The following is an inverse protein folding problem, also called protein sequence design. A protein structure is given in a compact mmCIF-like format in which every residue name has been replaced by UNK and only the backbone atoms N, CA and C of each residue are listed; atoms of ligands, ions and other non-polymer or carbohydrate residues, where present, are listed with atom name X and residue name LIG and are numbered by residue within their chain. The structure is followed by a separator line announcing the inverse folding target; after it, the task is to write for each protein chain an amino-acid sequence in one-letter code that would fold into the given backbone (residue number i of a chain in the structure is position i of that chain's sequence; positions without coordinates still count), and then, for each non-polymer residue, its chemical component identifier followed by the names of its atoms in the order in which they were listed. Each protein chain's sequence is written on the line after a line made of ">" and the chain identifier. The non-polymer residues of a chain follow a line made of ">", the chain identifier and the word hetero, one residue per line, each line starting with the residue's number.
data_IF_679776050937
#
_entry.id   IF_679776050937
#
_cell.length_a   1.000
_cell.length_b   1.000
_cell.length_c   1.000
_cell.angle_alpha   90.00
_cell.angle_beta   90.00
_cell.angle_gamma   90.00
#
_symmetry.space_group_name_H-M   'P 1'
#
loop_
_entity.id
_entity.type
_entity.pdbx_description
1 polymer ?
#
# COMPACT_ATOMS: atom_id res chain seq x y z
N UNK A 1 10.54 -14.17 6.78
CA UNK A 1 10.31 -12.45 6.59
C UNK A 1 10.43 -11.95 5.06
N UNK A 2 8.74 -11.62 4.30
CA UNK A 2 8.72 -11.04 3.25
C UNK A 2 9.47 -10.80 2.29
N UNK A 3 10.07 -9.68 2.82
CA UNK A 3 10.86 -8.63 2.29
C UNK A 3 12.44 -9.43 1.56
N UNK A 4 12.60 -10.31 2.45
CA UNK A 4 14.06 -11.34 2.03
C UNK A 4 13.47 -12.18 1.35
N UNK A 5 12.44 -12.33 0.83
CA UNK A 5 11.92 -13.37 -0.35
C UNK A 5 11.64 -12.15 -1.86
N UNK A 6 11.26 -11.15 -1.84
CA UNK A 6 11.24 -10.25 -2.65
C UNK A 6 12.35 -9.81 -3.09
N UNK A 7 13.55 -9.67 -2.75
CA UNK A 7 15.08 -9.08 -2.37
C UNK A 7 15.11 -10.63 -3.59
N UNK A 8 15.13 -11.63 -2.92
CA UNK A 8 15.71 -12.88 -3.28
C UNK A 8 15.16 -13.35 -4.49
N UNK A 9 13.93 -13.44 -4.64
CA UNK A 9 13.37 -13.21 -6.07
C UNK A 9 13.69 -12.59 -7.05
N UNK A 10 13.73 -11.11 -6.77
CA UNK A 10 14.44 -10.41 -7.31
C UNK A 10 15.15 -10.22 -7.87
N UNK A 11 16.72 -10.86 -7.38
CA UNK A 11 18.13 -10.91 -7.44
C UNK A 11 18.16 -10.89 -8.77
N UNK A 12 17.45 -11.78 -9.36
CA UNK A 12 17.78 -12.50 -10.79
C UNK A 12 17.20 -11.72 -12.43
N UNK A 13 16.56 -10.21 -11.56
CA UNK A 13 15.52 -9.88 -12.78
C UNK A 13 16.44 -8.53 -12.69
N UNK A 14 17.03 -7.97 -14.09
CA UNK A 14 17.40 -7.21 -14.77
C UNK A 14 16.16 -6.00 -14.51
N UNK A 15 14.91 -5.91 -14.60
CA UNK A 15 13.81 -5.14 -14.56
C UNK A 15 14.26 -4.25 -13.17
N UNK A 16 13.62 -5.42 -12.07
CA UNK A 16 13.98 -4.80 -10.40
C UNK A 16 15.44 -4.52 -10.41
N UNK A 17 16.32 -4.86 -10.72
CA UNK A 17 17.81 -3.29 -10.76
C UNK A 17 17.87 -2.29 -11.37
N UNK A 18 17.11 -2.30 -12.56
CA UNK A 18 16.82 -0.69 -13.11
C UNK A 18 15.16 -0.13 -12.79
N UNK A 19 14.78 -0.41 -11.02
CA UNK A 19 13.52 0.25 -11.07
C UNK A 19 12.66 0.53 -11.84
N UNK A 20 11.95 -0.68 -12.70
CA UNK A 20 11.18 -1.12 -13.30
C UNK A 20 10.72 -2.40 -13.21
N UNK A 21 10.50 -2.91 -12.16
CA UNK A 21 9.91 -4.12 -12.02
C UNK A 21 8.08 -4.21 -12.05
N UNK A 22 7.40 -4.61 -13.02
CA UNK A 22 6.09 -4.87 -12.28
C UNK A 22 5.61 -5.76 -10.87
N UNK A 23 4.76 -5.27 -10.59
CA UNK A 23 4.34 -6.44 -9.65
C UNK A 23 3.76 -7.88 -9.65
N UNK A 24 3.83 -7.50 -11.26
CA UNK A 24 3.40 -9.47 -11.75
C UNK A 24 5.02 -10.34 -11.43
N UNK A 25 5.98 -9.19 -11.88
CA UNK A 25 7.44 -9.94 -11.60
C UNK A 25 7.87 -10.93 -10.85
N UNK A 26 8.69 -11.73 -10.84
CA UNK A 26 9.26 -12.78 -9.56
C UNK A 26 8.73 -12.05 -7.96
N UNK A 27 9.23 -10.82 -8.30
CA UNK A 27 9.95 -10.26 -6.75
C UNK A 27 8.39 -10.05 -6.21
N UNK A 28 7.42 -9.24 -6.72
CA UNK A 28 6.26 -9.53 -5.92
C UNK A 28 4.62 -10.55 -6.84
N UNK A 29 4.68 -11.08 -7.84
CA UNK A 29 3.53 -11.53 -8.44
C UNK A 29 3.90 -12.74 -7.71
N UNK A 30 4.18 -13.69 -6.62
CA UNK A 30 3.63 -14.38 -5.63
C UNK A 30 3.21 -14.24 -4.60
N UNK A 31 2.82 -12.51 -4.39
CA UNK A 31 1.97 -12.02 -3.37
C UNK A 31 0.84 -11.91 -4.26
N UNK A 32 0.81 -11.72 -5.57
CA UNK A 32 -0.57 -11.37 -6.55
C UNK A 32 -1.20 -13.42 -6.35
N UNK A 33 -0.06 -13.89 -6.74
CA UNK A 33 -0.67 -15.55 -6.11
C UNK A 33 -1.57 -16.13 -5.64
N UNK A 34 -0.84 -15.51 -4.63
CA UNK A 34 -1.48 -15.73 -2.81
C UNK A 34 -2.64 -15.01 -2.88
N UNK A 35 -2.90 -14.09 -3.56
CA UNK A 35 -4.00 -13.12 -3.05
C UNK A 35 -4.90 -13.89 -3.79
N UNK A 36 -4.81 -14.05 -5.26
CA UNK A 36 -5.25 -14.87 -6.43
C UNK A 36 -5.74 -16.74 -5.78
N UNK A 37 -5.05 -17.17 -5.56
CA UNK A 37 -5.32 -18.23 -5.01
C UNK A 37 -6.38 -18.46 -3.69
N UNK A 38 -6.16 -17.26 -2.58
CA UNK A 38 -7.08 -17.42 -1.35
C UNK A 38 -8.54 -16.89 -1.98
N UNK A 39 -8.68 -15.97 -3.21
CA UNK A 39 -9.53 -15.57 -3.49
C UNK A 39 -10.36 -16.94 -3.99
N UNK A 40 -10.00 -17.37 -5.10
CA UNK A 40 -10.34 -19.09 -5.18
C UNK A 40 -10.89 -19.75 -4.66
N UNK A 41 -10.44 -20.14 -3.66
CA UNK A 41 -11.06 -21.01 -2.49
C UNK A 41 -12.33 -20.88 -1.97
N UNK A 42 -13.23 -19.50 -2.32
CA UNK A 42 -14.51 -18.96 -2.01
C UNK A 42 -15.36 -19.26 -3.16
N UNK A 43 -16.43 -19.41 -2.59
CA UNK A 43 -17.74 -20.24 -3.27
C UNK A 43 -18.36 -19.26 -4.39
N UNK A 44 -17.31 -18.40 -4.76
CA UNK A 44 -17.89 -17.65 -6.41
C UNK A 44 -18.44 -16.41 -5.34
N UNK A 45 -18.36 -15.96 -4.25
CA UNK A 45 -18.86 -14.64 -3.69
C UNK A 45 -17.56 -13.80 -3.54
N UNK A 46 -18.29 -12.43 -3.87
CA UNK A 46 -17.16 -11.15 -4.51
C UNK A 46 -16.60 -10.87 -3.07
N UNK A 47 -15.23 -11.10 -2.72
CA UNK A 47 -14.73 -10.44 -2.13
C UNK A 47 -14.52 -8.78 -1.72
N UNK A 48 -14.33 -8.85 -0.10
CA UNK A 48 -13.43 -7.24 0.22
C UNK A 48 -11.59 -7.98 0.25
N UNK A 49 -10.85 -7.08 -0.34
CA UNK A 49 -9.31 -6.98 -0.39
C UNK A 49 -9.07 -5.67 0.31
N UNK A 50 -8.60 -6.35 1.62
CA UNK A 50 -7.78 -5.68 2.71
C UNK A 50 -6.82 -5.49 2.67
N UNK A 51 -5.89 -4.57 2.73
CA UNK A 51 -4.65 -4.66 2.41
C UNK A 51 -3.33 -3.19 3.27
N UNK A 52 -2.71 -3.99 4.24
CA UNK A 52 -2.24 -3.16 5.04
C UNK A 52 -0.34 -2.62 4.56
N UNK A 53 0.03 -1.21 4.00
CA UNK A 53 1.06 -1.40 3.55
C UNK A 53 1.14 -1.59 2.58
N UNK A 54 2.44 -2.31 1.88
CA UNK A 54 2.33 -2.70 0.87
C UNK A 54 0.98 -3.89 0.16
N UNK A 55 0.44 -4.20 1.37
CA UNK A 55 -0.25 -5.09 0.23
C UNK A 55 -2.04 -4.30 -0.53
N UNK A 56 -2.32 -3.02 0.33
CA UNK A 56 -2.78 -2.27 -0.25
C UNK A 56 -2.73 -1.87 -1.57
N UNK A 57 -1.72 -1.46 -2.12
CA UNK A 57 -0.77 -1.41 -3.58
C UNK A 57 -1.05 -2.33 -4.55
N UNK A 58 -0.59 -3.91 -3.83
CA UNK A 58 -0.65 -5.11 -4.52
C UNK A 58 -2.12 -5.70 -4.71
N UNK A 59 -2.75 -5.13 -3.53
CA UNK A 59 -4.49 -5.38 -3.67
C UNK A 59 -5.18 -5.20 -5.11
N UNK A 60 -4.65 -3.08 -5.47
CA UNK A 60 -4.90 -2.74 -6.07
C UNK A 60 -4.32 -3.61 -7.50
N UNK A 61 -3.19 -3.80 -7.63
CA UNK A 61 -2.72 -4.27 -8.49
C UNK A 61 -2.96 -5.50 -8.75
N UNK A 62 -3.63 -6.18 -8.08
CA UNK A 62 -4.03 -7.72 -8.47
C UNK A 62 -5.71 -7.32 -9.23
N UNK A 63 -6.26 -6.47 -9.52
CA UNK A 63 -7.01 -5.42 -10.44
C UNK A 63 -6.49 -5.20 -11.99
N UNK A 64 -5.73 -5.14 -12.08
CA UNK A 64 -4.75 -5.67 -12.99
C UNK A 64 -5.68 -6.27 -14.29
N UNK A 65 -6.48 -5.36 -15.55
CA UNK A 65 -7.03 -6.72 -16.41
C UNK A 65 -6.17 -6.73 -17.66
N UNK A 66 -4.57 -6.88 -17.51
CA UNK A 66 -3.96 -7.47 -18.69
C UNK A 66 -3.77 -6.10 -19.25
N UNK A 67 -4.74 -5.68 -19.87
CA UNK A 67 -4.82 -4.77 -20.87
C UNK A 67 -3.96 -3.63 -21.10
N UNK A 68 -3.85 -2.67 -20.04
CA UNK A 68 -2.30 -2.01 -19.83
C UNK A 68 -2.58 -0.93 -20.69
N UNK A 69 -3.81 -0.48 -21.69
CA UNK A 69 -3.59 -0.09 -22.90
C UNK A 69 -2.01 -0.59 -23.97
N UNK A 70 -2.09 -1.72 -23.86
CA UNK A 70 -0.81 -2.61 -24.58
C UNK A 70 0.41 -2.24 -24.10
N UNK A 71 0.85 -1.94 -22.92
CA UNK A 71 1.58 -2.07 -22.09
C UNK A 71 1.27 -3.59 -21.09
N UNK A 72 1.46 -4.49 -21.29
CA UNK A 72 1.39 -5.82 -20.65
C UNK A 72 2.42 -5.95 -19.87
N UNK A 73 1.81 -5.94 -18.48
CA UNK A 73 2.49 -6.33 -16.85
C UNK A 73 3.55 -7.02 -17.56
N UNK A 74 4.74 -6.32 -17.75
CA UNK A 74 5.83 -7.15 -18.80
C UNK A 74 6.23 -8.33 -18.03
N UNK A 75 5.92 -9.38 -19.10
CA UNK A 75 6.88 -10.54 -18.67
C UNK A 75 6.35 -11.19 -17.44
N UNK A 76 5.47 -10.84 -16.69
CA UNK A 76 5.84 -11.75 -15.39
C UNK A 76 4.73 -12.36 -15.36
N UNK A 77 4.74 -13.49 -14.60
CA UNK A 77 3.99 -14.88 -14.21
C UNK A 77 2.43 -14.71 -13.25
N UNK A 78 2.70 -13.61 -12.55
CA UNK A 78 1.78 -13.14 -11.40
C UNK A 78 0.12 -13.01 -12.10
N UNK A 79 -0.67 -13.83 -11.21
CA UNK A 79 -2.16 -13.83 -11.26
C UNK A 79 -2.64 -12.67 -11.09
N UNK A 80 -3.88 -12.98 -11.83
CA UNK A 80 -4.48 -11.28 -11.50
C UNK A 80 -6.13 -12.08 -10.77
N UNK A 81 -6.94 -10.81 -10.31
CA UNK A 81 -8.41 -10.96 -10.16
C UNK A 81 -9.07 -10.67 -11.43
N UNK A 82 -10.47 -11.27 -11.65
CA UNK A 82 -11.03 -11.09 -12.14
C UNK A 82 -11.83 -9.44 -11.64
N UNK A 83 -12.56 -8.75 -11.56
CA UNK A 83 -12.88 -7.52 -11.52
C UNK A 83 -14.56 -7.78 -10.75
N UNK A 84 -15.17 -9.06 -11.11
CA UNK A 84 -16.25 -8.93 -10.46
C UNK A 84 -16.29 -10.25 -9.00
N UNK A 85 -14.77 -10.40 -9.03
CA UNK A 85 -14.59 -11.37 -8.23
C UNK A 85 -14.31 -10.46 -6.69
N UNK A 86 -14.38 -9.01 -6.51
CA UNK A 86 -13.91 -8.02 -5.77
C UNK A 86 -15.11 -7.29 -5.64
N UNK A 87 -15.36 -6.96 -4.50
CA UNK A 87 -16.37 -6.38 -3.90
C UNK A 87 -15.95 -4.78 -3.69
N UNK A 88 -14.79 -4.75 -3.05
CA UNK A 88 -14.02 -3.83 -2.44
C UNK A 88 -12.93 -3.91 -2.09
N UNK A 89 -11.78 -2.44 -2.30
CA UNK A 89 -10.43 -2.66 -1.94
C UNK A 89 -10.10 -1.23 -0.36
N UNK A 90 -10.27 -1.72 1.02
CA UNK A 90 -9.96 -1.83 1.66
C UNK A 90 -8.32 -1.29 1.93
N UNK A 91 -7.91 -0.21 1.79
CA UNK A 91 -6.65 -0.18 2.05
C UNK A 91 -6.06 0.51 3.67
N UNK A 92 -4.93 0.16 4.16
CA UNK A 92 -4.57 1.08 5.68
C UNK A 92 -3.19 1.40 5.38
N UNK A 93 -2.74 2.75 5.56
CA UNK A 93 -1.11 2.74 5.46
C UNK A 93 -0.50 2.45 4.83
N UNK A 94 -1.33 2.72 3.41
CA UNK A 94 -1.05 1.98 1.92
C UNK A 94 -0.44 3.12 1.04
N UNK A 95 0.75 3.16 0.67
CA UNK A 95 1.60 4.63 -0.30
C UNK A 95 1.19 4.18 -1.32
N UNK A 96 0.31 5.26 -1.98
CA UNK A 96 -0.40 4.61 -3.21
C UNK A 96 0.08 5.28 -4.43
N UNK A 97 1.39 6.10 -4.25
CA UNK A 97 2.24 6.86 -5.22
C UNK A 97 3.70 6.69 -4.56
N UNK A 98 4.45 6.92 -5.68
CA UNK A 98 5.35 6.32 -5.95
C UNK A 98 6.29 8.57 -5.50
N UNK A 99 8.10 8.40 -4.75
CA UNK A 99 8.07 9.38 -4.43
C UNK A 99 8.53 10.24 -5.83
N UNK A 100 8.50 11.81 -5.41
CA UNK A 100 9.02 12.63 -7.04
C UNK A 100 10.42 11.99 -7.63
N UNK A 101 11.13 11.25 -6.04
CA UNK A 101 12.51 11.11 -7.02
C UNK A 101 12.85 9.55 -6.34
N UNK A 102 12.57 8.61 -7.79
CA UNK A 102 11.99 7.34 -7.61
C UNK A 102 13.64 6.53 -7.59
N UNK A 103 14.77 7.29 -7.39
CA UNK A 103 15.93 6.47 -7.43
C UNK A 103 15.68 5.52 -5.88
N UNK A 104 15.34 5.89 -4.97
CA UNK A 104 14.65 5.46 -3.70
C UNK A 104 13.79 4.90 -3.16
N UNK A 105 12.87 4.42 -4.70
CA UNK A 105 11.83 3.86 -4.42
C UNK A 105 12.35 1.87 -4.03
N UNK A 106 11.89 1.77 -2.81
CA UNK A 106 12.34 0.44 -2.66
C UNK A 106 11.36 -0.33 -2.89
N UNK A 107 10.01 -0.14 -3.85
CA UNK A 107 9.55 -1.55 -4.58
C UNK A 107 10.05 -1.20 -6.07
N UNK A 108 11.20 -0.72 -6.45
CA UNK A 108 12.17 -1.30 -7.64
C UNK A 108 11.11 -0.74 -8.66
N UNK A 109 9.98 -0.01 -9.12
CA UNK A 109 9.01 0.31 -10.04
C UNK A 109 7.94 -0.22 -9.99
N UNK A 110 7.77 -1.58 -8.70
CA UNK A 110 6.16 -1.99 -8.77
C UNK A 110 5.27 -0.72 -8.54
N UNK A 111 5.49 -0.35 -7.59
CA UNK A 111 4.58 0.90 -7.07
C UNK A 111 4.56 2.05 -8.01
N UNK A 112 5.09 1.99 -8.93
CA UNK A 112 5.26 3.53 -10.15
C UNK A 112 4.45 2.81 -11.08
N UNK A 113 4.55 1.42 -11.23
CA UNK A 113 3.60 0.79 -12.23
C UNK A 113 2.44 0.96 -12.26
N UNK A 114 2.09 0.24 -10.76
CA UNK A 114 0.46 0.11 -10.26
C UNK A 114 -0.24 1.43 -10.07
N UNK A 115 0.76 2.53 -10.05
CA UNK A 115 0.10 4.04 -10.05
C UNK A 115 -0.56 4.52 -11.02
N UNK A 116 0.41 4.24 -12.38
CA UNK A 116 0.54 4.66 -13.73
C UNK A 116 -0.84 3.77 -14.34
N UNK A 117 -0.97 2.43 -14.67
CA UNK A 117 -1.88 1.79 -15.10
C UNK A 117 -3.20 1.37 -14.66
N UNK A 118 -3.01 1.26 -13.11
CA UNK A 118 -4.11 1.52 -12.33
C UNK A 118 -4.54 2.44 -11.37
N UNK A 119 -4.45 3.43 -12.25
CA UNK A 119 -4.94 4.83 -11.05
C UNK A 119 -6.20 4.78 -10.66
N UNK A 120 -6.03 5.22 -8.75
CA UNK A 120 -7.50 6.00 -8.16
C UNK A 120 -8.34 4.75 -8.23
N UNK A 121 -9.29 5.06 -8.20
CA UNK A 121 -10.11 3.55 -8.28
C UNK A 121 -10.17 3.18 -9.90
N UNK A 122 -9.66 2.27 -10.44
CA UNK A 122 -9.50 1.77 -11.29
C UNK A 122 -10.65 1.32 -12.60
N UNK A 123 -11.40 0.87 -11.25
CA UNK A 123 -13.10 -0.17 -11.66
C UNK A 123 -13.67 0.65 -11.04
N UNK A 124 -14.91 1.44 -11.20
CA UNK A 124 -16.62 1.83 -10.68
C UNK A 124 -16.72 1.17 -10.09
N UNK A 125 -17.45 -0.03 -10.26
CA UNK A 125 -18.02 -0.74 -9.99
C UNK A 125 -17.20 -1.02 -8.27
N UNK A 126 -16.03 -0.99 -8.32
CA UNK A 126 -15.56 -1.65 -7.31
C UNK A 126 -15.98 -0.46 -5.84
N UNK A 127 -15.78 -0.60 -5.06
CA UNK A 127 -16.11 0.20 -3.82
C UNK A 127 -14.66 0.43 -3.41
N UNK A 128 -13.45 1.46 -2.96
CA UNK A 128 -12.76 1.65 -2.46
C UNK A 128 -12.51 2.59 -1.07
N UNK A 129 -11.84 2.21 -0.25
CA UNK A 129 -11.77 3.23 1.02
C UNK A 129 -10.36 2.94 1.69
N UNK A 130 -9.84 4.41 1.67
CA UNK A 130 -8.31 4.77 2.09
C UNK A 130 -8.00 5.20 3.15
N UNK A 131 -7.45 4.30 4.29
CA UNK A 131 -7.12 4.59 5.83
C UNK A 131 -6.04 5.36 5.94
N UNK A 132 -5.67 5.99 6.60
CA UNK A 132 -4.60 6.73 6.87
C UNK A 132 -4.63 7.59 8.69
N UNK A 133 -3.39 7.09 9.00
CA UNK A 133 -3.48 7.58 10.32
C UNK A 133 -1.76 9.29 10.50
N UNK A 134 -2.09 9.65 11.66
CA UNK A 134 -1.23 10.77 11.36
C UNK A 134 -0.61 11.33 12.59
N UNK A 135 -0.52 10.02 13.73
CA UNK A 135 0.30 10.40 14.46
C UNK A 135 1.84 10.81 15.11
N UNK A 136 1.94 10.60 13.83
CA UNK A 136 3.80 11.34 14.14
C UNK A 136 3.91 12.14 12.83
N UNK A 137 4.85 13.06 13.43
CA UNK A 137 4.92 14.12 12.54
C UNK A 137 7.03 13.95 12.55
N UNK A 138 7.13 14.15 11.00
CA UNK A 138 8.48 13.16 10.83
C UNK A 138 9.63 14.40 11.38
N UNK A 139 10.86 14.25 12.25
CA UNK A 139 11.54 15.49 12.22
C UNK A 139 13.01 14.98 11.84
N UNK A 140 13.65 15.70 11.34
CA UNK A 140 15.12 15.12 10.75
C UNK A 140 16.33 15.58 11.86
N UNK A 141 16.40 14.25 12.79
CA UNK A 141 17.52 13.90 13.81
C UNK A 141 18.77 14.30 13.17
N UNK A 142 19.34 15.72 13.72
CA UNK A 142 21.32 16.28 13.64
C UNK A 142 21.81 15.07 14.07
N UNK A 143 22.04 14.71 13.27
CA UNK A 143 23.56 13.65 14.14
C UNK A 143 25.05 14.35 14.24
N UNK A 144 25.10 14.38 15.15
CA UNK A 144 26.89 15.05 14.87
C UNK A 144 28.01 13.71 14.73
N UNK A 145 28.67 14.19 14.28
CA UNK A 145 29.37 12.70 13.21
C UNK A 145 30.09 11.54 14.78
N UNK A 146 30.25 12.03 15.95
CA UNK A 146 30.78 11.27 16.94
C UNK A 146 29.51 10.67 17.49
N UNK A 147 28.07 10.71 17.37
CA UNK A 147 27.37 10.06 17.94
C UNK A 147 26.44 9.42 16.99
N UNK A 148 27.17 8.52 16.09
CA UNK A 148 26.67 7.35 15.28
C UNK A 148 26.10 6.95 16.00
N UNK A 149 26.55 6.55 17.04
CA UNK A 149 26.00 5.25 17.88
C UNK A 149 24.41 5.55 18.59
N UNK A 150 24.11 6.49 18.21
CA UNK A 150 22.45 7.22 19.15
C UNK A 150 21.53 6.72 18.17
N UNK A 151 20.78 5.66 19.09
CA UNK A 151 19.21 5.39 18.30
C UNK A 151 18.46 6.36 17.29
N UNK A 152 17.77 6.14 16.54
CA UNK A 152 16.58 6.92 15.68
C UNK A 152 15.63 6.84 16.54
N UNK A 153 15.23 8.27 16.75
CA UNK A 153 13.89 8.51 17.53
C UNK A 153 12.88 8.24 16.49
N UNK A 154 11.22 8.00 16.76
CA UNK A 154 10.38 7.59 16.00
C UNK A 154 10.33 8.63 15.01
N UNK A 155 10.38 9.73 15.20
CA UNK A 155 9.85 10.80 14.31
C UNK A 155 10.92 10.76 14.09
N UNK A 156 12.48 10.95 13.90
CA UNK A 156 13.71 10.55 13.06
C UNK A 156 13.67 9.42 12.08
N UNK A 157 13.09 8.36 12.65
CA UNK A 157 12.93 7.32 11.62
C UNK A 157 11.71 7.56 11.07
N UNK A 158 11.00 7.99 10.70
CA UNK A 158 9.53 8.85 10.30
C UNK A 158 10.04 9.41 9.00
N UNK A 159 10.91 10.14 9.39
CA UNK A 159 11.42 11.42 8.64
C UNK A 159 12.05 10.95 7.44
N UNK A 160 12.87 9.93 7.86
CA UNK A 160 13.57 9.48 6.36
C UNK A 160 12.41 8.57 5.76
N UNK A 161 11.53 7.87 6.84
CA UNK A 161 10.51 7.16 5.74
C UNK A 161 9.90 7.80 4.34
N UNK A 162 9.54 9.04 5.47
CA UNK A 162 8.44 10.25 4.71
C UNK A 162 9.32 10.46 3.53
N UNK A 163 10.22 11.04 3.34
CA UNK A 163 11.24 11.31 2.48
C UNK A 163 11.08 10.29 1.43
N UNK A 164 11.49 8.97 1.96
CA UNK A 164 11.71 8.04 0.45
C UNK A 164 9.82 7.72 0.14
N UNK A 165 9.01 7.95 0.80
CA UNK A 165 7.69 7.56 0.25
C UNK A 165 7.24 8.53 -0.93
N UNK A 166 7.53 10.16 0.14
CA UNK A 166 6.66 11.31 -0.72
C UNK A 166 7.85 12.28 -0.97
N UNK A 167 9.23 12.39 -0.98
CA UNK A 167 9.98 13.32 -0.37
C UNK A 167 10.10 13.99 0.46
N UNK A 168 9.34 14.28 0.76
CA UNK A 168 9.13 14.90 2.44
C UNK A 168 8.93 14.81 3.67
N UNK A 169 9.91 14.75 4.44
CA UNK A 169 9.98 14.18 5.72
C UNK A 169 9.51 14.74 6.99
N UNK A 170 9.28 16.48 6.50
CA UNK A 170 8.78 16.96 8.10
C UNK A 170 7.26 16.76 7.76
N UNK A 171 6.63 15.93 7.51
CA UNK A 171 5.37 15.65 7.33
C UNK A 171 4.80 15.08 8.07
N UNK A 172 3.33 14.98 8.28
CA UNK A 172 2.84 13.83 9.51
C UNK A 172 2.18 12.95 8.33
N UNK A 173 2.37 11.61 9.28
CA UNK A 173 1.78 10.02 8.91
C UNK A 173 2.01 9.04 10.31
N UNK A 174 2.11 7.65 9.73
CA UNK A 174 1.89 6.76 10.48
C UNK A 174 3.00 6.34 10.92
N UNK A 175 4.30 6.82 11.10
CA UNK A 175 5.44 6.77 11.27
C UNK A 175 6.12 5.90 10.05
N UNK A 176 5.51 5.41 9.00
CA UNK A 176 6.26 5.24 7.75
C UNK A 176 5.42 5.15 6.84
N UNK A 177 4.47 5.47 6.53
CA UNK A 177 3.81 6.29 5.35
C UNK A 177 3.30 7.42 5.67
N UNK A 178 3.74 8.95 4.86
CA UNK A 178 2.73 10.14 5.26
C UNK A 178 1.59 10.04 5.13
N UNK A 179 0.45 10.55 5.47
CA UNK A 179 -0.50 11.21 5.00
C UNK A 179 -0.95 11.53 3.66
N UNK A 180 -0.87 11.82 3.38
CA UNK A 180 -0.61 12.64 2.09
C UNK A 180 -0.39 11.14 0.84
N UNK A 181 -0.42 10.49 0.73
CA UNK A 181 0.76 8.97 0.38
C UNK A 181 0.09 8.35 0.52
N UNK A 182 -1.21 8.06 1.85
CA UNK A 182 -1.80 7.09 1.89
C UNK A 182 -3.52 6.83 1.85
N UNK A 183 -3.38 8.04 1.16
CA UNK A 183 -4.94 8.69 0.54
C UNK A 183 -5.27 7.86 -1.02
N UNK A 184 -5.77 7.48 -1.16
CA UNK A 184 -5.98 7.31 -2.72
C UNK A 184 -7.18 7.99 -3.47
N UNK A 185 -6.81 8.64 -4.27
CA UNK A 185 -7.72 9.38 -5.14
C UNK A 185 -9.28 8.46 -5.37
N UNK A 186 -10.20 9.16 -5.81
CA UNK A 186 -11.79 8.73 -5.98
C UNK A 186 -11.77 8.16 -4.80
N UNK A 187 -11.07 7.40 -4.16
CA UNK A 187 -11.85 6.66 -2.82
C UNK A 187 -12.35 7.28 -1.67
N UNK A 188 -12.89 6.55 -0.96
CA UNK A 188 -13.33 6.77 0.84
C UNK A 188 -12.46 7.21 1.51
N UNK A 189 -12.09 8.15 2.07
CA UNK A 189 -10.68 8.76 2.34
C UNK A 189 -11.39 8.85 3.91
N UNK A 190 -10.29 8.07 4.86
CA UNK A 190 -10.56 8.01 6.15
C UNK A 190 -9.49 8.52 7.16
N UNK A 191 -9.57 9.56 7.50
CA UNK A 191 -8.33 10.39 8.74
C UNK A 191 -8.35 9.85 10.00
N UNK A 192 -7.71 8.61 10.32
CA UNK A 192 -7.59 8.66 12.01
C UNK A 192 -6.93 9.54 13.07
N UNK A 193 -6.52 10.57 12.34
CA UNK A 193 -5.88 11.57 13.05
C UNK A 193 -4.30 11.36 13.90
N UNK A 194 -4.42 11.92 14.88
CA UNK A 194 -3.22 11.90 15.71
C UNK A 194 -3.30 10.81 16.69
N UNK A 195 -4.77 10.70 16.93
CA UNK A 195 -5.34 9.51 18.12
C UNK A 195 -4.80 8.05 17.44
N UNK A 196 -4.78 7.78 16.56
CA UNK A 196 -5.01 6.42 15.52
C UNK A 196 -4.26 6.08 14.32
N UNK A 197 -4.28 5.09 13.48
CA UNK A 197 -3.61 4.62 12.52
C UNK A 197 -2.04 4.61 12.49
N UNK A 198 -1.73 3.91 13.85
CA UNK A 198 0.01 3.57 13.82
C UNK A 198 0.28 2.73 12.70
N UNK A 199 1.74 2.30 11.99
CA UNK A 199 1.99 1.59 11.29
C UNK A 199 1.92 -0.14 11.82
N UNK A 200 2.92 0.27 12.70
CA UNK A 200 3.19 -0.97 13.37
C UNK A 200 1.86 -2.13 13.94
N UNK A 201 2.28 -3.12 13.98
CA UNK A 201 0.74 -3.80 14.93
C UNK A 201 1.68 -4.17 16.16
N UNK A 202 2.70 -3.33 16.77
CA UNK A 202 3.31 -3.27 18.16
C UNK A 202 3.49 -1.82 19.04
N UNK A 203 2.33 -1.23 18.25
CA UNK A 203 1.37 -0.28 18.96
C UNK A 203 -0.04 -0.57 19.02
N UNK A 204 0.01 -2.17 19.07
CA UNK A 204 -1.54 -2.49 19.18
C UNK A 204 -3.36 -1.86 19.75
N UNK A 205 -3.10 -0.80 20.89
CA UNK A 205 -4.16 -0.03 20.95
C UNK A 205 -4.46 1.13 19.81
N UNK A 206 -2.89 1.54 18.99
CA UNK A 206 -3.59 2.81 17.96
C UNK A 206 -3.07 2.05 16.76
N UNK A 207 -2.91 0.91 16.17
CA UNK A 207 -2.90 0.40 15.17
C UNK A 207 -3.86 0.35 14.77
N UNK A 208 -4.37 0.73 13.22
CA UNK A 208 -5.14 0.96 12.62
C UNK A 208 -6.58 -0.75 12.33
N UNK A 209 -5.75 -2.00 13.00
CA UNK A 209 -6.86 -2.93 13.66
C UNK A 209 -7.19 -2.30 14.91
N UNK A 210 -6.60 -1.75 15.66
CA UNK A 210 -6.83 -1.36 17.01
C UNK A 210 -8.71 -1.32 17.30
N UNK A 211 -9.44 -1.80 18.50
CA UNK A 211 -10.59 -1.05 18.69
C UNK A 211 -10.95 0.35 18.21
N UNK A 212 -10.08 1.66 18.70
CA UNK A 212 -10.26 2.33 18.04
C UNK A 212 -10.14 2.51 16.86
N UNK A 213 -9.53 2.36 15.93
CA UNK A 213 -9.43 2.36 14.52
C UNK A 213 -10.54 1.44 13.94
N UNK A 214 -11.28 0.24 14.27
CA UNK A 214 -12.59 -0.32 14.00
C UNK A 214 -13.11 0.43 14.16
N UNK A 215 -13.61 0.65 15.11
CA UNK A 215 -14.95 1.66 15.43
C UNK A 215 -14.63 3.13 14.44
N UNK A 216 -13.64 3.22 14.19
CA UNK A 216 -13.84 4.66 13.32
C UNK A 216 -14.18 4.21 11.58
N UNK A 217 -13.18 3.36 11.18
CA UNK A 217 -13.02 3.14 9.26
C UNK A 217 -14.01 1.59 9.26
N UNK A 218 -14.03 0.96 9.80
CA UNK A 218 -15.11 -0.69 10.03
C UNK A 218 -16.39 -0.07 9.56
N UNK A 219 -16.93 0.64 10.56
CA UNK A 219 -18.94 1.13 9.81
C UNK A 219 -18.52 2.14 9.03
N UNK A 220 -17.83 2.60 8.35
CA UNK A 220 -17.51 3.40 7.17
C UNK A 220 -17.75 2.55 6.00
N UNK A 221 -16.56 1.52 6.14
CA UNK A 221 -16.90 0.48 5.05
C UNK A 221 -17.78 -0.09 4.89
N UNK A 222 -18.72 -0.93 6.25
CA UNK A 222 -20.32 -1.26 5.95
C UNK A 222 -20.97 -0.38 5.61
N UNK A 223 -21.06 0.48 5.40
CA UNK A 223 -22.17 1.69 5.40
C UNK A 223 -21.77 1.78 3.93
N UNK A 224 -20.63 2.07 3.71
CA UNK A 224 -20.35 2.39 1.86
C UNK A 224 -20.72 1.45 1.34
N UNK A 225 -20.31 -0.26 1.44
CA UNK A 225 -20.71 -1.28 0.97
C UNK A 225 -21.98 -1.77 0.62
N UNK A 226 -22.78 -1.26 1.80
CA UNK A 226 -24.61 -1.35 1.28
C UNK A 226 -24.93 -0.54 0.70
N UNK A 227 -24.64 0.97 0.78
CA UNK A 227 -24.73 1.82 -0.65
C UNK A 227 -24.18 1.22 -1.92
N UNK A 228 -23.24 0.66 -2.12
CA UNK A 228 -22.68 0.22 -3.27
C UNK A 228 -23.00 -1.11 -3.71
N UNK A 229 -23.28 -1.83 -3.12
CA UNK A 229 -24.04 -3.18 -3.67
C UNK A 229 -25.66 -2.87 -4.35
N UNK A 230 -26.27 -1.59 -3.37
CA UNK A 230 -27.61 -1.32 -3.41
C UNK A 230 -27.89 -0.71 -4.82
N UNK A 231 -26.85 0.09 -5.81
CA UNK A 231 -27.02 0.71 -6.85
C UNK A 231 -26.21 -0.09 -7.88
#
# INVERSE_FOLDING_TARGET
>A
MDWLKVFSRGATDLSFWAGKAPPTNKAFGWYLDLVHDSVQKHDGTPCVLMGHSAGGWLARACLGDGSGNGRIWGSGDGKQLKREEVLAIVTLGAPHYPPPDTSMEMTRGALTLTSELIPGCFHDEVYYMSVGGSPIVGEKQNRLWWKFWEPTTVEGFAYNSYMGVCGKGGVEGDGVVPQCSAHLDGSRQISLGKEGGFHSVNEPERWYGSEMGLNKWLREMEEGLAVAVSE
#
